data_IF_090438244209
#
_entry.id   IF_090438244209
#
_cell.length_a   1.000
_cell.length_b   1.000
_cell.length_c   1.000
_cell.angle_alpha   90.00
_cell.angle_beta   90.00
_cell.angle_gamma   90.00
#
_symmetry.space_group_name_H-M   'P 1'
#
loop_
_entity.id
_entity.type
_entity.pdbx_description
1 polymer ?
#
# COMPACT_ATOMS: atom_id res chain seq x y z
N UNK A 1 -10.19 8.12 4.62
CA UNK A 1 -11.20 7.93 5.29
C UNK A 1 -10.76 7.82 7.01
N UNK A 2 -9.70 6.55 7.52
CA UNK A 2 -9.26 6.76 8.53
C UNK A 2 -7.89 7.03 8.39
N UNK A 3 -7.36 7.86 9.34
CA UNK A 3 -6.31 7.79 9.71
C UNK A 3 -5.16 7.50 10.76
N UNK A 4 -4.45 6.39 10.54
CA UNK A 4 -3.84 5.82 12.18
C UNK A 4 -2.30 6.12 11.87
N UNK A 5 -1.83 7.24 13.01
CA UNK A 5 -0.35 7.36 12.91
C UNK A 5 -0.07 7.26 14.54
N UNK A 6 0.91 5.82 14.55
CA UNK A 6 1.64 5.19 15.69
C UNK A 6 3.01 4.33 15.43
N UNK A 7 3.66 4.94 15.54
CA UNK A 7 5.08 4.12 14.45
C UNK A 7 5.18 3.06 15.96
N UNK A 8 5.37 3.15 16.87
CA UNK A 8 5.78 1.82 17.71
C UNK A 8 4.13 1.12 18.05
N UNK A 9 2.68 1.61 17.28
CA UNK A 9 1.48 0.89 17.22
C UNK A 9 1.50 -0.33 16.21
N UNK A 10 0.18 -1.07 16.64
CA UNK A 10 -0.43 -1.95 15.82
C UNK A 10 -2.15 -1.95 15.47
N UNK A 11 -1.88 -1.41 14.17
CA UNK A 11 -3.20 -1.17 13.47
C UNK A 11 -3.94 -2.34 13.49
N UNK A 12 -4.83 -2.93 14.01
CA UNK A 12 -5.78 -4.17 13.50
C UNK A 12 -7.40 -4.01 13.10
N UNK A 13 -7.64 -4.99 11.87
CA UNK A 13 -8.83 -4.23 11.22
C UNK A 13 -9.48 -5.37 10.63
N UNK A 14 -11.08 -6.10 10.63
CA UNK A 14 -11.44 -7.02 10.31
C UNK A 14 -13.00 -6.98 10.12
N UNK A 15 -13.33 -7.35 8.94
CA UNK A 15 -14.73 -7.36 8.69
C UNK A 15 -15.62 -6.08 8.64
N UNK A 16 -14.75 -5.34 7.69
CA UNK A 16 -14.85 -3.72 7.75
C UNK A 16 -14.90 -3.02 6.15
N UNK A 17 -15.76 -2.54 5.97
CA UNK A 17 -16.20 -1.57 4.72
C UNK A 17 -15.52 0.00 4.90
N UNK A 18 -14.88 -0.22 3.78
CA UNK A 18 -14.57 1.72 3.66
C UNK A 18 -14.31 2.09 2.27
N UNK A 19 -15.45 2.47 1.80
CA UNK A 19 -16.04 2.96 0.63
C UNK A 19 -15.76 4.49 0.21
N UNK A 20 -15.81 5.09 -1.39
CA UNK A 20 -16.21 6.34 -1.13
C UNK A 20 -15.85 7.84 -0.60
N UNK A 21 -14.12 7.27 0.37
CA UNK A 21 -13.50 8.92 0.48
C UNK A 21 -12.61 9.36 0.01
N UNK A 22 -12.23 10.44 0.20
CA UNK A 22 -11.35 11.09 -0.75
C UNK A 22 -10.06 11.65 0.87
N UNK A 23 -8.57 11.40 -0.03
CA UNK A 23 -7.79 12.22 1.00
C UNK A 23 -6.57 12.62 0.42
N UNK A 24 -5.58 12.96 0.71
CA UNK A 24 -4.31 13.35 0.13
C UNK A 24 -3.37 12.21 -0.08
N UNK A 25 -3.41 11.28 1.10
CA UNK A 25 -2.49 9.77 1.13
C UNK A 25 -3.81 8.50 1.80
N UNK A 26 -4.34 7.68 1.12
CA UNK A 26 -4.66 6.90 1.96
C UNK A 26 -6.23 7.01 1.62
N UNK A 27 -7.02 7.44 0.47
CA UNK A 27 -8.24 7.66 0.16
C UNK A 27 -9.32 6.77 1.18
N UNK A 28 -9.02 6.06 1.35
CA UNK A 28 -9.71 5.03 2.38
C UNK A 28 -8.99 5.24 3.58
N UNK A 29 -8.02 4.08 3.80
CA UNK A 29 -7.12 4.06 4.70
C UNK A 29 -5.80 4.55 4.83
N UNK A 30 -4.91 4.98 5.33
CA UNK A 30 -3.84 5.74 5.59
C UNK A 30 -3.48 5.43 7.09
N UNK A 31 -1.82 4.24 7.26
CA UNK A 31 -1.94 3.73 7.89
C UNK A 31 -0.41 4.29 7.89
N UNK A 32 0.24 4.33 9.46
CA UNK A 32 1.54 5.16 9.91
C UNK A 32 2.01 4.52 11.23
N UNK A 33 2.40 3.11 11.11
CA UNK A 33 2.36 2.09 12.00
C UNK A 33 3.42 0.88 11.70
N UNK A 34 4.25 0.24 12.86
CA UNK A 34 5.21 -0.59 12.77
C UNK A 34 4.45 -2.02 12.62
N UNK A 35 3.14 -2.44 12.64
CA UNK A 35 2.98 -3.35 11.86
C UNK A 35 0.78 -3.23 11.84
N UNK A 36 1.00 -3.56 10.48
CA UNK A 36 -0.99 -3.37 10.31
C UNK A 36 -0.93 -4.83 9.51
N UNK A 37 -2.67 -5.26 10.35
CA UNK A 37 -2.90 -6.27 10.04
C UNK A 37 -4.36 -6.11 9.83
N UNK A 38 -5.09 -6.96 8.36
CA UNK A 38 -6.30 -6.38 7.62
C UNK A 38 -6.81 -7.54 7.19
N UNK A 39 -7.62 -8.06 7.75
CA UNK A 39 -8.72 -9.28 7.75
C UNK A 39 -10.14 -9.38 6.94
N UNK A 40 -10.29 -9.51 5.92
CA UNK A 40 -11.61 -9.38 5.21
C UNK A 40 -12.56 -7.99 5.37
N UNK A 41 -11.25 -7.03 4.83
CA UNK A 41 -11.52 -5.42 4.75
C UNK A 41 -11.96 -5.62 2.88
N UNK A 42 -12.92 -4.77 2.70
CA UNK A 42 -13.18 -4.51 1.38
C UNK A 42 -13.07 -2.64 1.67
N UNK A 43 -12.46 -2.25 0.32
CA UNK A 43 -11.69 -0.50 0.14
C UNK A 43 -12.48 -0.34 -1.10
N UNK A 44 -13.59 0.35 -1.77
CA UNK A 44 -14.02 0.11 -2.21
C UNK A 44 -13.96 1.89 -2.95
N UNK A 45 -13.86 2.60 -4.52
CA UNK A 45 -14.44 3.65 -4.92
C UNK A 45 -13.73 4.88 -3.90
N UNK A 46 -12.69 4.52 -3.14
CA UNK A 46 -11.68 5.71 -2.67
C UNK A 46 -10.50 6.57 -3.30
N UNK A 47 -10.62 7.74 -2.94
CA UNK A 47 -10.01 8.57 -3.96
C UNK A 47 -8.66 9.60 -2.88
N UNK A 48 -7.56 9.02 -3.61
CA UNK A 48 -6.15 9.87 -2.97
C UNK A 48 -5.32 10.68 -4.35
N UNK A 49 -5.41 11.80 -3.47
CA UNK A 49 -4.55 12.72 -4.68
C UNK A 49 -3.05 12.57 -4.96
N UNK A 50 -2.75 11.73 -4.18
CA UNK A 50 -1.24 11.37 -4.16
C UNK A 50 -0.94 9.62 -4.13
N UNK A 51 -1.25 9.40 -2.69
CA UNK A 51 -0.37 7.76 -2.74
C UNK A 51 -1.90 6.77 -1.94
N UNK A 52 -2.07 5.84 -2.40
CA UNK A 52 -3.07 4.53 -2.32
C UNK A 52 -4.08 5.02 -1.91
N UNK A 53 -5.01 4.59 -3.08
CA UNK A 53 -6.38 5.57 -3.38
C UNK A 53 -7.69 4.48 -2.14
N UNK A 54 -7.09 3.13 -2.45
CA UNK A 54 -7.82 2.55 -0.86
C UNK A 54 -6.88 3.03 -0.20
N UNK A 55 -5.87 1.83 0.08
CA UNK A 55 -5.21 2.34 1.35
C UNK A 55 -3.70 2.91 1.18
N UNK A 56 -2.96 3.62 1.94
CA UNK A 56 -1.52 3.95 2.14
C UNK A 56 -0.79 3.33 3.56
N UNK A 57 0.18 2.62 3.55
CA UNK A 57 0.64 2.01 4.57
C UNK A 57 1.88 2.18 4.69
N UNK A 58 2.78 2.30 5.69
CA UNK A 58 4.03 2.35 5.85
C UNK A 58 4.36 1.71 7.63
N UNK A 59 5.43 0.98 6.94
CA UNK A 59 5.49 -0.38 7.92
C UNK A 59 5.67 -1.50 7.24
N UNK A 60 5.72 -2.93 8.39
CA UNK A 60 4.94 -4.25 7.64
C UNK A 60 3.44 -3.98 7.63
N UNK A 61 3.00 -4.95 6.15
CA UNK A 61 1.64 -4.65 6.27
C UNK A 61 0.90 -6.00 5.72
N UNK A 62 0.20 -6.96 6.24
CA UNK A 62 -0.61 -8.13 6.28
C UNK A 62 -1.75 -8.02 6.10
N UNK A 63 -2.46 -8.04 4.50
CA UNK A 63 -3.42 -8.07 4.23
C UNK A 63 -3.74 -10.08 3.63
N UNK A 64 -5.31 -10.18 4.04
CA UNK A 64 -5.81 -11.80 4.40
C UNK A 64 -6.90 -11.00 4.23
N UNK A 65 -7.66 -11.86 2.94
CA UNK A 65 -9.07 -12.55 2.28
C UNK A 65 -9.91 -10.55 2.18
N UNK A 66 -8.83 -9.81 1.48
CA UNK A 66 -8.97 -8.39 1.22
C UNK A 66 -9.61 -7.73 -0.06
N UNK A 67 -10.33 -7.05 -0.08
CA UNK A 67 -10.64 -6.64 -1.62
C UNK A 67 -10.65 -4.94 -1.75
N UNK A 68 -10.06 -4.83 -3.15
CA UNK A 68 -9.34 -3.56 -3.19
C UNK A 68 -10.39 -3.33 -4.56
N UNK A 69 -11.46 -2.40 -4.72
CA UNK A 69 -11.94 -2.13 -6.17
C UNK A 69 -12.26 -0.76 -6.55
N UNK A 70 -11.85 -0.63 -7.93
CA UNK A 70 -12.23 1.01 -8.38
C UNK A 70 -11.70 2.19 -7.32
N UNK A 71 -10.61 1.92 -6.86
CA UNK A 71 -9.77 2.95 -6.37
C UNK A 71 -9.02 3.69 -6.80
N UNK A 72 -9.02 5.18 -6.45
CA UNK A 72 -7.91 5.89 -8.04
C UNK A 72 -6.38 6.83 -6.83
N UNK A 73 -5.64 7.29 -7.08
CA UNK A 73 -5.02 7.53 -7.06
C UNK A 73 -3.47 8.39 -8.03
N UNK A 74 -2.57 8.93 -7.88
CA UNK A 74 -1.79 9.54 -8.01
C UNK A 74 -0.60 8.08 -8.56
N UNK A 75 -0.47 7.44 -7.48
CA UNK A 75 0.42 6.17 -7.56
C UNK A 75 -0.35 5.20 -6.36
N UNK A 76 0.09 3.64 -6.59
CA UNK A 76 -1.26 2.79 -5.79
C UNK A 76 -2.44 2.79 -6.19
N UNK A 77 -3.13 2.95 -7.02
CA UNK A 77 -4.60 2.77 -6.94
C UNK A 77 -5.69 2.24 -6.22
N UNK A 78 -5.12 1.18 -5.99
CA UNK A 78 -5.99 -0.06 -4.84
C UNK A 78 -5.00 0.25 -3.63
N UNK A 79 -3.30 0.59 -3.50
CA UNK A 79 -2.93 0.25 -2.21
C UNK A 79 -1.33 0.99 -2.68
N UNK A 80 -1.10 1.62 -1.70
CA UNK A 80 0.58 2.54 -1.92
C UNK A 80 1.05 1.83 -0.53
N UNK A 81 2.34 1.31 -1.02
CA UNK A 81 3.54 1.10 0.23
C UNK A 81 4.67 1.68 0.81
N UNK A 82 5.11 2.32 1.57
CA UNK A 82 6.22 2.93 2.02
C UNK A 82 7.09 2.71 3.00
N UNK A 83 8.14 2.55 3.12
CA UNK A 83 9.13 2.29 4.16
C UNK A 83 8.64 2.92 5.84
N UNK A 84 7.84 3.11 6.29
CA UNK A 84 8.32 3.79 7.56
C UNK A 84 9.79 4.06 8.30
N UNK A 85 9.58 5.30 8.26
CA UNK A 85 11.17 6.29 8.64
C UNK A 85 11.27 6.05 10.28
N UNK A 86 11.87 5.23 11.20
CA UNK A 86 12.09 5.69 12.52
C UNK A 86 13.81 5.89 12.79
N UNK A 87 13.96 7.38 12.69
CA UNK A 87 15.06 8.27 12.83
C UNK A 87 16.18 7.77 11.81
N UNK A 88 17.29 6.91 11.99
CA UNK A 88 18.53 6.35 11.00
C UNK A 88 18.10 5.20 10.97
N UNK A 89 17.02 4.44 11.28
CA UNK A 89 16.81 3.32 11.39
C UNK A 89 15.63 2.46 9.86
N UNK A 90 15.64 2.17 9.25
CA UNK A 90 15.17 2.06 7.94
C UNK A 90 14.43 0.28 8.57
N UNK A 91 13.19 0.34 9.33
CA UNK A 91 12.86 -1.37 9.35
C UNK A 91 12.59 -1.90 7.71
N UNK A 92 12.88 -3.53 7.48
CA UNK A 92 12.23 -4.33 7.02
C UNK A 92 10.82 -4.29 6.95
N UNK A 93 10.51 -3.48 5.57
CA UNK A 93 9.01 -3.78 5.12
C UNK A 93 8.25 -5.03 4.34
N UNK A 94 7.43 -5.66 5.46
CA UNK A 94 7.22 -7.42 4.63
C UNK A 94 5.71 -6.93 4.06
N UNK A 95 5.41 -7.06 3.08
CA UNK A 95 4.03 -7.08 2.61
C UNK A 95 3.36 -8.33 2.57
N UNK A 96 2.33 -8.82 3.57
CA UNK A 96 2.11 -10.30 2.65
C UNK A 96 0.54 -9.97 2.38
N UNK A 97 0.58 -10.41 0.92
CA UNK A 97 -1.08 -9.97 0.38
C UNK A 97 -1.71 -11.53 0.19
N UNK A 98 -2.39 -12.20 1.09
CA UNK A 98 -3.26 -13.70 1.00
C UNK A 98 -4.94 -13.59 0.34
N UNK A 99 -5.42 -14.02 -0.26
CA UNK A 99 -6.49 -14.44 -0.85
C UNK A 99 -7.34 -13.21 -0.53
N UNK A 100 -6.34 -12.22 -1.52
CA UNK A 100 -7.12 -10.43 -1.63
C UNK A 100 -6.70 -10.19 -2.92
N UNK A 101 -8.09 -9.58 -3.44
CA UNK A 101 -8.71 -9.02 -4.72
C UNK A 101 -8.07 -7.42 -4.88
N UNK A 102 -7.45 -7.38 -6.01
CA UNK A 102 -7.09 -6.29 -6.20
C UNK A 102 -8.26 -5.86 -8.06
N UNK A 103 -9.02 -5.25 -8.11
CA UNK A 103 -9.59 -5.18 -9.45
C UNK A 103 -9.78 -3.72 -9.55
N UNK A 104 -9.76 -3.09 -11.10
CA UNK A 104 -10.44 -2.36 -11.31
C UNK A 104 -9.84 -0.84 -11.03
N UNK A 105 -8.59 -0.75 -10.61
CA UNK A 105 -8.17 0.29 -9.81
C UNK A 105 -7.33 1.30 -10.82
N UNK A 106 -7.43 2.49 -10.35
CA UNK A 106 -6.63 3.27 -11.19
C UNK A 106 -5.44 4.21 -10.71
N UNK A 107 -4.20 3.90 -11.08
CA UNK A 107 -3.41 5.26 -10.95
C UNK A 107 -3.35 6.15 -12.32
N UNK A 108 -3.00 7.15 -12.03
CA UNK A 108 -2.74 8.33 -12.87
C UNK A 108 -1.48 8.55 -13.80
N UNK A 109 -0.40 8.07 -12.54
CA UNK A 109 0.63 7.79 -12.82
C UNK A 109 1.16 6.57 -13.08
N UNK A 110 1.64 5.54 -11.87
CA UNK A 110 2.32 4.53 -11.98
C UNK A 110 0.93 3.49 -10.45
N UNK A 111 1.74 1.92 -11.15
CA UNK A 111 1.18 1.02 -9.59
C UNK A 111 -0.32 1.03 -9.71
N UNK A 112 -1.32 0.55 -10.70
CA UNK A 112 -3.38 0.71 -10.67
C UNK A 112 -3.47 -0.52 -9.58
N UNK A 113 -2.69 -1.38 -9.19
CA UNK A 113 -3.39 -1.81 -8.23
C UNK A 113 -2.37 -1.69 -7.01
N UNK A 114 -1.15 -2.20 -6.78
CA UNK A 114 -0.57 -1.74 -6.09
C UNK A 114 0.92 -1.08 -6.50
N UNK A 115 1.55 -0.23 -5.73
CA UNK A 115 2.93 1.19 -5.88
C UNK A 115 3.94 0.36 -4.25
N UNK A 116 5.00 0.25 -4.74
CA UNK A 116 5.65 0.18 -4.13
C UNK A 116 6.92 1.02 -3.84
N UNK A 117 6.90 1.77 -2.74
CA UNK A 117 8.16 3.17 -2.90
C UNK A 117 8.84 2.98 -2.09
N UNK A 118 10.44 2.99 -2.54
CA UNK A 118 11.37 3.32 -1.09
C UNK A 118 11.82 4.50 -1.24
N UNK A 119 11.30 5.15 -0.21
CA UNK A 119 12.27 7.14 -0.17
C UNK A 119 13.34 6.21 0.18
N UNK A 120 14.39 7.34 -1.07
CA UNK A 120 15.71 6.84 -0.60
C UNK A 120 16.64 7.68 -0.10
N UNK A 121 17.43 7.72 0.99
CA UNK A 121 18.44 7.97 0.75
C UNK A 121 19.43 7.33 2.05
N UNK A 122 20.18 6.57 1.12
CA UNK A 122 21.30 5.59 2.13
C UNK A 122 22.01 6.15 2.67
N UNK A 123 22.17 6.44 3.88
CA UNK A 123 23.72 7.08 4.46
C UNK A 123 24.70 5.55 4.33
N UNK A 124 25.78 5.46 4.00
CA UNK A 124 26.24 4.19 3.94
C UNK A 124 26.23 3.51 4.91
N UNK A 125 25.62 2.90 5.89
CA UNK A 125 25.41 2.43 6.64
C UNK A 125 24.13 1.13 6.77
N UNK A 126 23.32 2.13 5.97
CA UNK A 126 22.17 0.81 6.11
C UNK A 126 22.09 -0.26 5.20
N UNK A 127 23.43 -1.05 5.17
CA UNK A 127 23.41 -2.79 4.40
C UNK A 127 22.25 -3.42 4.87
N UNK A 128 21.37 -3.61 3.86
CA UNK A 128 20.23 -5.01 4.30
C UNK A 128 19.06 -4.31 4.48
N UNK A 129 18.55 -3.36 3.54
CA UNK A 129 17.34 -3.08 4.09
C UNK A 129 16.33 -3.70 2.73
N UNK A 130 16.11 -5.24 3.41
CA UNK A 130 15.37 -5.61 2.00
C UNK A 130 13.92 -5.50 1.73
N UNK A 131 13.02 -4.96 0.94
CA UNK A 131 11.13 -5.21 0.52
C UNK A 131 11.69 -6.64 0.32
N UNK A 132 10.81 -7.03 1.71
CA UNK A 132 10.25 -8.24 0.84
C UNK A 132 8.51 -8.47 0.60
N UNK A 133 7.94 -8.82 -0.72
CA UNK A 133 6.52 -8.74 -1.09
C UNK A 133 6.30 -10.37 -1.06
N UNK A 134 4.93 -10.85 -0.52
CA UNK A 134 4.58 -12.30 -0.67
C UNK A 134 3.33 -12.04 -0.93
N UNK A 135 3.29 -12.41 -2.03
CA UNK A 135 1.53 -12.96 -2.92
C UNK A 135 1.20 -13.89 -2.89
N UNK A 136 -0.18 -14.48 -2.20
CA UNK A 136 -0.65 -15.97 -2.40
C UNK A 136 -2.08 -16.24 -2.83
N UNK A 137 -2.38 -16.94 -3.30
CA UNK A 137 -4.00 -17.10 -3.61
C UNK A 137 -4.84 -15.79 -4.19
N UNK A 138 -4.41 -15.05 -4.69
CA UNK A 138 -4.91 -13.45 -4.97
C UNK A 138 -4.76 -13.32 -5.90
N UNK A 139 -5.85 -12.24 -6.68
CA UNK A 139 -6.15 -11.70 -8.02
C UNK A 139 -5.75 -10.12 -8.29
N UNK A 140 -5.33 -10.70 -9.22
CA UNK A 140 -4.71 -8.81 -9.67
C UNK A 140 -5.89 -8.81 -11.18
N UNK A 141 -6.63 -7.79 -11.21
CA UNK A 141 -7.27 -7.69 -12.44
C UNK A 141 -7.90 -6.17 -12.90
N UNK A 142 -7.85 -6.03 -14.08
CA UNK A 142 -8.44 -4.56 -14.32
C UNK A 142 -7.87 -3.44 -14.43
N UNK A 143 -6.38 -3.40 -13.29
CA UNK A 143 -5.62 -2.49 -12.70
C UNK A 143 -5.56 -1.06 -13.95
N UNK A 144 -4.80 -0.46 -14.25
CA UNK A 144 -4.40 1.20 -15.23
C UNK A 144 -3.91 1.82 -14.46
N UNK A 145 -2.54 1.63 -15.04
CA UNK A 145 -1.11 3.32 -14.61
C UNK A 145 -1.83 3.63 -16.22
N UNK A 146 -2.04 4.98 -15.69
CA UNK A 146 -2.13 5.78 -16.81
C UNK A 146 -0.86 6.60 -17.72
N UNK A 147 0.16 6.58 -17.26
CA UNK A 147 1.25 7.20 -17.84
C UNK A 147 2.21 6.64 -17.44
N UNK A 148 3.14 6.10 -16.45
CA UNK A 148 3.99 5.15 -15.70
C UNK A 148 3.47 3.85 -16.16
N UNK A 149 4.43 2.78 -15.61
CA UNK A 149 4.86 1.55 -15.33
C UNK A 149 3.21 0.71 -14.51
N UNK A 150 3.60 -0.14 -14.56
CA UNK A 150 2.64 -1.34 -13.73
C UNK A 150 1.63 -1.20 -13.54
N UNK A 151 0.45 -1.42 -14.28
CA UNK A 151 -1.11 -1.21 -14.41
C UNK A 151 -1.43 -2.13 -13.34
N UNK A 152 -1.01 -3.79 -12.87
CA UNK A 152 -0.97 -4.67 -11.96
C UNK A 152 -0.43 -3.73 -10.58
N UNK A 153 0.92 -4.25 -10.72
CA UNK A 153 1.97 -3.83 -9.92
C UNK A 153 3.02 -2.89 -10.20
N UNK A 154 3.54 -2.02 -9.19
CA UNK A 154 4.80 -1.46 -9.74
C UNK A 154 5.54 -1.32 -8.65
N UNK A 155 6.78 -2.02 -8.19
CA UNK A 155 7.47 -2.18 -7.19
C UNK A 155 9.14 -1.31 -7.64
N UNK A 156 9.12 -0.02 -7.04
CA UNK A 156 10.52 0.85 -7.37
C UNK A 156 11.45 0.25 -6.04
N UNK A 157 12.62 -0.34 -6.66
CA UNK A 157 13.49 -1.29 -5.82
C UNK A 157 14.42 -0.03 -5.30
N UNK A 158 15.14 0.25 -4.33
CA UNK A 158 16.52 1.16 -4.39
C UNK A 158 17.48 -0.37 -4.68
N UNK A 159 18.09 0.01 -5.76
CA UNK A 159 19.65 -0.69 -6.49
C UNK A 159 20.72 -0.60 -5.66
N UNK A 160 21.21 -1.69 -5.19
CA UNK A 160 22.72 -1.94 -4.83
C UNK A 160 23.09 -2.17 -3.19
#
# INVERSE_FOLDING_TARGET
GIFFNSTMGTLSMTNTVIDSNAASFGGGLFVVANSTVLNRLHLSRNWAAELGGGLASWGTTTAIECTFDRNEAQSGGAWAVAHAFEGTQMHPAFLHIEKCLLDTNFASYSGGGLWVGVAHRPTLETRNVYFEMRMIDSTVTGNTAAKGSGGGFKIDGGCL
#
